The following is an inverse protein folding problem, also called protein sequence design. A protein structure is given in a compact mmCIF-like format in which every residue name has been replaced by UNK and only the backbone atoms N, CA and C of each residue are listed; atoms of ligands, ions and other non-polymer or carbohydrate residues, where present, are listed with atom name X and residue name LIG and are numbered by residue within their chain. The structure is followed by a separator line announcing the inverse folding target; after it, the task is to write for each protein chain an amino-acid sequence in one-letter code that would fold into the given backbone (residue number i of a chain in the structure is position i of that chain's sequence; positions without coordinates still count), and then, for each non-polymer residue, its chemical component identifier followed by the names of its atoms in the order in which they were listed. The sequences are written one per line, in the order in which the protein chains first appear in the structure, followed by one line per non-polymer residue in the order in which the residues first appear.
data_IF_596094506754
#
_entry.id   IF_596094506754
#
_cell.length_a   1.000
_cell.length_b   1.000
_cell.length_c   1.000
_cell.angle_alpha   90.00
_cell.angle_beta   90.00
_cell.angle_gamma   90.00
#
_symmetry.space_group_name_H-M   'P 1'
#
loop_
_entity.id
_entity.type
_entity.pdbx_description
1 polymer ?
#
# COMPACT_ATOMS: atom_id res chain seq x y z
N UNK A 1 25.15 16.27 24.64
CA UNK A 1 24.33 15.85 23.60
C UNK A 1 23.39 14.88 23.65
N UNK A 2 23.18 14.37 25.24
CA UNK A 2 22.94 13.36 25.57
C UNK A 2 21.37 13.38 26.26
N UNK A 3 20.60 14.65 26.29
CA UNK A 3 18.95 15.07 26.99
C UNK A 3 18.79 14.10 25.96
N UNK A 4 18.43 14.70 24.39
CA UNK A 4 17.31 14.24 23.58
C UNK A 4 17.06 13.16 23.74
N UNK A 5 17.68 12.05 23.60
CA UNK A 5 17.73 10.66 23.80
C UNK A 5 17.05 9.79 24.78
N UNK A 6 17.01 10.49 26.09
CA UNK A 6 16.56 10.57 27.15
C UNK A 6 14.99 10.83 27.47
N UNK A 7 14.97 12.07 26.58
CA UNK A 7 13.60 12.60 26.79
C UNK A 7 12.15 12.14 25.65
N UNK A 8 13.17 11.46 24.71
CA UNK A 8 12.25 10.77 23.90
C UNK A 8 12.02 8.87 24.23
N UNK A 9 13.10 8.75 24.70
CA UNK A 9 12.92 7.48 25.87
C UNK A 9 11.83 7.47 26.92
N UNK A 10 11.74 8.55 27.34
CA UNK A 10 10.51 8.98 28.64
C UNK A 10 9.26 9.14 28.03
N UNK A 11 9.07 9.89 27.00
CA UNK A 11 8.24 10.27 25.74
C UNK A 11 7.42 8.85 25.33
N UNK A 12 8.41 8.10 24.98
CA UNK A 12 7.90 6.72 24.79
C UNK A 12 7.57 5.42 25.63
N UNK A 13 8.01 5.79 26.67
CA UNK A 13 7.21 5.24 27.53
C UNK A 13 6.16 5.45 28.66
N UNK A 14 6.29 6.76 28.68
CA UNK A 14 4.86 7.64 29.12
C UNK A 14 3.46 7.20 27.86
N UNK A 15 3.85 7.35 27.08
CA UNK A 15 2.99 6.82 25.39
C UNK A 15 2.95 5.88 25.28
N UNK A 16 3.72 4.87 25.66
CA UNK A 16 3.42 3.20 26.13
C UNK A 16 2.60 3.06 26.89
N UNK A 17 2.75 3.16 28.22
CA UNK A 17 2.12 3.11 29.47
C UNK A 17 0.64 3.98 29.26
N UNK A 18 0.98 4.70 28.75
CA UNK A 18 -0.83 5.73 28.75
C UNK A 18 -1.43 4.85 27.75
N UNK A 19 -0.84 4.23 26.60
CA UNK A 19 -1.68 3.61 25.39
C UNK A 19 -2.02 1.94 25.91
N UNK A 20 -1.51 1.83 27.10
CA UNK A 20 -1.41 0.21 27.56
C UNK A 20 -2.97 0.36 28.62
N UNK A 21 -2.87 1.78 29.15
CA UNK A 21 -3.93 1.70 30.29
C UNK A 21 -5.02 2.04 29.60
N UNK A 22 -5.39 3.03 28.05
CA UNK A 22 -6.19 3.43 27.57
C UNK A 22 -7.06 2.01 27.14
N UNK A 23 -6.14 0.95 26.74
CA UNK A 23 -6.70 -0.35 25.48
C UNK A 23 -7.04 -1.20 27.25
N UNK A 24 -6.73 -0.94 27.85
CA UNK A 24 -6.59 -2.02 29.19
C UNK A 24 -8.35 -1.94 29.20
N UNK A 25 -8.83 -3.31 29.64
CA UNK A 25 -10.48 -3.58 29.64
C UNK A 25 -10.64 -3.17 31.40
N UNK A 26 -10.07 -2.80 31.96
CA UNK A 26 -9.75 -2.64 33.64
C UNK A 26 -10.12 -0.89 33.71
N UNK A 27 -9.61 0.18 32.96
CA UNK A 27 -9.48 1.08 33.02
C UNK A 27 -10.96 1.65 33.41
N UNK A 28 -12.68 1.39 33.80
CA UNK A 28 -13.46 1.56 34.37
C UNK A 28 -13.52 1.30 35.99
N UNK A 29 -12.58 0.57 36.26
CA UNK A 29 -13.06 0.07 37.67
C UNK A 29 -11.61 0.81 38.74
N UNK A 30 -10.89 1.63 37.49
CA UNK A 30 -9.95 2.43 38.59
C UNK A 30 -10.49 4.04 38.58
N UNK A 31 -11.88 3.99 37.86
CA UNK A 31 -12.20 5.08 37.74
C UNK A 31 -13.57 5.38 38.99
N UNK A 32 -13.61 6.66 39.71
CA UNK A 32 -15.03 6.53 40.61
C UNK A 32 -16.17 6.05 40.10
N UNK A 33 -16.72 5.77 40.81
CA UNK A 33 -17.80 4.78 40.65
C UNK A 33 -19.14 5.74 39.34
N UNK A 34 -19.25 7.24 39.54
CA UNK A 34 -19.82 8.04 39.01
C UNK A 34 -19.69 8.34 37.39
N UNK A 35 -17.74 7.82 37.34
CA UNK A 35 -17.37 8.14 36.10
C UNK A 35 -17.37 6.64 34.94
N UNK A 36 -17.45 5.78 36.07
CA UNK A 36 -16.84 4.34 35.09
C UNK A 36 -17.97 3.89 34.63
N UNK A 37 -19.35 4.07 34.17
CA UNK A 37 -20.84 4.23 34.08
C UNK A 37 -20.71 5.01 32.53
N UNK A 38 -20.04 6.08 32.45
CA UNK A 38 -20.22 7.34 31.62
C UNK A 38 -19.50 6.61 30.41
N UNK A 39 -17.77 6.12 30.93
CA UNK A 39 -16.92 6.04 30.09
C UNK A 39 -17.29 4.53 29.64
N UNK A 40 -17.53 3.41 30.25
CA UNK A 40 -18.22 2.18 29.86
C UNK A 40 -19.20 2.12 28.96
N UNK A 41 -20.02 3.23 28.63
CA UNK A 41 -21.32 3.37 27.73
C UNK A 41 -20.57 4.33 26.19
N UNK A 42 -19.52 4.71 26.47
CA UNK A 42 -18.70 5.38 25.38
C UNK A 42 -17.63 4.97 25.22
N UNK A 43 -17.15 3.92 25.23
CA UNK A 43 -15.84 3.13 25.43
C UNK A 43 -16.21 1.92 23.77
N UNK A 44 -17.75 1.29 24.07
CA UNK A 44 -18.20 0.28 23.01
C UNK A 44 -17.94 0.73 22.09
N UNK A 45 -18.79 1.81 21.22
CA UNK A 45 -19.02 2.64 20.20
C UNK A 45 -17.91 3.21 19.57
N UNK A 46 -16.72 4.14 20.42
CA UNK A 46 -15.78 4.80 20.32
C UNK A 46 -14.59 2.60 20.01
N UNK A 47 -14.81 2.23 20.30
CA UNK A 47 -13.94 1.46 19.53
C UNK A 47 -14.49 0.33 18.41
N UNK A 48 -15.72 0.62 18.81
CA UNK A 48 -16.28 -0.32 17.38
C UNK A 48 -15.97 1.41 16.49
N UNK A 49 -16.73 2.46 16.20
CA UNK A 49 -16.03 3.00 14.83
C UNK A 49 -14.57 3.06 14.99
N UNK A 50 -13.72 2.84 15.70
CA UNK A 50 -11.91 2.60 15.60
C UNK A 50 -11.68 1.53 14.57
N UNK A 51 -12.49 0.55 15.07
CA UNK A 51 -12.02 -0.80 14.66
C UNK A 51 -13.13 -0.79 12.86
N UNK A 52 -14.06 -0.21 13.14
CA UNK A 52 -14.89 -0.48 11.89
C UNK A 52 -13.80 0.33 10.38
N UNK A 53 -13.53 1.99 11.31
CA UNK A 53 -12.20 2.63 10.77
C UNK A 53 -11.19 2.17 9.97
N UNK A 54 -10.46 0.93 11.10
CA UNK A 54 -8.98 -0.07 10.82
C UNK A 54 -9.76 -0.56 9.55
N UNK A 55 -10.53 -1.14 9.75
CA UNK A 55 -11.08 -2.03 8.83
C UNK A 55 -11.65 -1.43 7.26
N UNK A 56 -12.10 -0.13 7.49
CA UNK A 56 -12.17 0.69 6.37
C UNK A 56 -11.00 0.77 5.17
N UNK A 57 -9.56 1.03 6.18
CA UNK A 57 -8.91 1.57 5.29
C UNK A 57 -7.95 0.52 3.95
N UNK A 58 -8.40 -0.73 4.18
CA UNK A 58 -7.75 -1.50 3.28
C UNK A 58 -8.73 -2.13 2.31
N UNK A 59 -9.49 -1.18 1.74
CA UNK A 59 -10.25 -1.03 0.31
C UNK A 59 -9.46 -0.75 -0.66
N UNK A 60 -8.74 -1.99 -1.36
CA UNK A 60 -8.17 -2.47 -2.38
C UNK A 60 -7.40 -1.25 -3.09
N UNK A 61 -6.38 -0.51 -2.77
CA UNK A 61 -5.69 0.25 -3.80
C UNK A 61 -5.23 -0.89 -4.63
N UNK A 62 -5.54 -0.58 -6.14
CA UNK A 62 -4.95 -1.48 -6.90
C UNK A 62 -3.97 -1.75 -7.33
N UNK A 63 -2.95 -2.93 -6.73
CA UNK A 63 -1.87 -2.85 -6.76
C UNK A 63 -1.12 -2.82 -8.37
N UNK A 64 -0.42 -2.14 -8.88
CA UNK A 64 -0.24 -1.80 -10.18
C UNK A 64 0.58 -3.56 -10.72
N UNK A 65 -0.26 -4.46 -10.99
CA UNK A 65 0.47 -5.38 -11.80
C UNK A 65 0.87 -6.05 -12.90
N UNK A 66 2.29 -6.56 -13.11
CA UNK A 66 2.79 -6.51 -14.72
C UNK A 66 1.80 -7.28 -15.59
N UNK A 67 1.15 -7.81 -15.09
CA UNK A 67 0.33 -8.21 -15.61
C UNK A 67 -0.71 -7.28 -16.09
N UNK A 68 -1.49 -6.42 -15.34
CA UNK A 68 -2.58 -5.86 -16.23
C UNK A 68 -1.75 -4.04 -16.62
N UNK A 69 -0.20 -4.25 -16.30
CA UNK A 69 0.41 -3.17 -17.32
C UNK A 69 0.35 -3.68 -18.96
N UNK A 70 0.68 -4.77 -19.19
CA UNK A 70 0.80 -5.66 -20.43
C UNK A 70 -0.51 -5.87 -21.03
N UNK A 71 -1.71 -5.73 -20.37
CA UNK A 71 -2.90 -5.71 -20.76
C UNK A 71 -3.23 -7.83 -20.78
N UNK A 72 -2.06 -8.25 -20.39
CA UNK A 72 -2.65 -9.91 -20.60
C UNK A 72 -2.75 -10.49 -19.35
N UNK A 73 -3.35 -12.33 -19.36
CA UNK A 73 -3.83 -12.81 -18.31
C UNK A 73 -2.40 -13.47 -17.54
N UNK A 74 -2.86 -13.61 -16.13
CA UNK A 74 -1.94 -14.48 -15.34
C UNK A 74 -1.25 -15.25 -16.06
N UNK A 75 -2.06 -16.32 -16.68
CA UNK A 75 -1.51 -17.55 -17.26
C UNK A 75 -0.92 -17.30 -18.85
N UNK A 76 -0.62 -16.25 -18.76
CA UNK A 76 -0.39 -15.94 -20.40
C UNK A 76 1.47 -16.57 -20.52
N UNK A 77 1.33 -17.47 -21.74
CA UNK A 77 2.92 -17.75 -22.08
C UNK A 77 3.77 -16.63 -22.24
N UNK A 78 4.84 -17.05 -22.28
CA UNK A 78 5.78 -16.30 -22.81
C UNK A 78 5.50 -15.14 -24.31
N UNK A 79 4.86 -16.58 -25.15
CA UNK A 79 5.00 -15.57 -26.67
C UNK A 79 3.59 -14.67 -26.28
N UNK A 80 2.72 -14.83 -25.36
CA UNK A 80 1.62 -13.99 -25.16
C UNK A 80 2.00 -12.73 -24.90
N UNK A 81 3.35 -12.94 -23.52
CA UNK A 81 3.65 -11.47 -22.55
C UNK A 81 4.29 -10.87 -23.93
N UNK A 82 5.23 -11.54 -24.81
CA UNK A 82 5.92 -10.37 -25.60
C UNK A 82 5.15 -10.00 -26.70
N UNK A 83 3.56 -10.40 -27.21
CA UNK A 83 3.16 -9.93 -27.69
C UNK A 83 2.10 -9.17 -27.25
N UNK A 84 1.65 -8.76 -25.85
CA UNK A 84 1.26 -8.02 -25.41
C UNK A 84 2.31 -6.63 -24.99
N UNK A 85 3.07 -6.69 -24.87
CA UNK A 85 4.48 -6.08 -24.73
C UNK A 85 4.35 -5.07 -26.02
N UNK A 86 4.56 -5.43 -26.91
CA UNK A 86 4.59 -4.78 -28.43
C UNK A 86 3.26 -3.91 -28.68
N UNK A 87 2.28 -4.53 -28.41
CA UNK A 87 1.06 -3.96 -28.37
C UNK A 87 0.80 -2.77 -27.69
N UNK A 88 0.95 -2.81 -26.50
CA UNK A 88 1.15 -1.53 -25.01
C UNK A 88 2.33 -0.72 -25.64
N UNK A 89 3.51 -0.97 -25.94
CA UNK A 89 4.61 -0.12 -26.35
C UNK A 89 4.48 0.57 -27.95
N UNK A 90 3.53 0.27 -28.61
CA UNK A 90 2.89 0.80 -29.91
C UNK A 90 1.43 1.97 -29.40
N UNK A 91 0.83 1.72 -28.67
CA UNK A 91 -0.21 2.46 -27.60
C UNK A 91 0.54 3.26 -26.83
N UNK A 92 1.46 3.17 -25.95
CA UNK A 92 1.39 4.07 -25.02
C UNK A 92 3.54 4.54 -25.22
N UNK A 93 4.01 4.53 -26.86
CA UNK A 93 5.12 5.25 -26.69
C UNK A 93 4.88 7.08 -26.31
N UNK A 94 6.38 7.23 -25.93
CA UNK A 94 6.31 8.77 -24.95
C UNK A 94 6.22 9.33 -25.93
N UNK A 95 6.86 9.43 -27.38
CA UNK A 95 6.66 10.25 -28.43
C UNK A 95 4.75 10.79 -29.08
N UNK A 96 4.14 9.53 -28.86
CA UNK A 96 2.73 9.17 -29.42
C UNK A 96 1.95 9.83 -27.76
N UNK A 97 2.38 9.43 -26.66
CA UNK A 97 1.54 10.12 -25.28
C UNK A 97 2.08 11.56 -25.41
N UNK A 98 3.29 12.06 -25.68
CA UNK A 98 3.22 13.76 -25.70
C UNK A 98 2.77 14.66 -26.70
N UNK A 99 2.13 13.81 -28.17
CA UNK A 99 1.76 14.26 -28.95
C UNK A 99 0.06 14.24 -29.16
N UNK A 100 -0.49 12.65 -28.08
CA UNK A 100 -1.67 12.66 -28.18
C UNK A 100 -3.04 12.78 -26.41
N UNK A 101 -2.03 12.74 -25.82
CA UNK A 101 -2.64 13.69 -24.41
C UNK A 101 -3.17 11.97 -24.01
N UNK A 102 -2.82 11.01 -24.67
CA UNK A 102 -3.31 9.39 -24.05
C UNK A 102 -2.86 8.54 -23.13
N UNK A 103 -3.34 8.77 -22.01
CA UNK A 103 -2.31 7.97 -20.93
C UNK A 103 -3.26 7.22 -20.44
N UNK A 104 -2.15 6.06 -19.77
CA UNK A 104 -2.51 4.44 -19.62
C UNK A 104 -3.79 4.88 -18.15
N UNK A 105 -4.49 4.15 -17.57
CA UNK A 105 -5.52 4.44 -16.90
C UNK A 105 -5.11 4.36 -15.66
N UNK A 106 -3.40 3.38 -15.40
CA UNK A 106 -2.84 3.52 -14.49
C UNK A 106 -1.70 4.24 -14.03
N UNK A 107 -1.34 5.19 -14.89
CA UNK A 107 -0.66 6.40 -15.22
C UNK A 107 -0.95 7.43 -14.21
N UNK A 108 -1.87 7.98 -13.77
CA UNK A 108 -2.47 8.96 -13.09
C UNK A 108 -1.75 9.89 -12.52
N UNK A 109 -0.69 9.02 -11.71
CA UNK A 109 0.35 9.51 -11.27
C UNK A 109 1.94 9.74 -11.69
N UNK A 110 1.84 8.79 -12.65
CA UNK A 110 3.27 8.78 -13.92
C UNK A 110 3.34 9.41 -14.94
N UNK A 111 4.82 10.13 -14.97
CA UNK A 111 5.07 10.51 -16.31
C UNK A 111 4.90 9.25 -17.36
N UNK A 112 4.66 10.10 -19.13
CA UNK A 112 5.02 8.74 -19.62
C UNK A 112 6.06 7.78 -19.58
N UNK A 113 7.13 8.27 -19.31
CA UNK A 113 8.44 8.46 -19.45
C UNK A 113 8.72 6.78 -18.76
N UNK A 114 8.12 7.51 -17.29
CA UNK A 114 8.02 6.27 -16.15
C UNK A 114 7.13 4.86 -16.02
N UNK A 115 6.13 5.28 -16.92
CA UNK A 115 5.18 4.21 -17.17
C UNK A 115 5.85 2.91 -17.68
N UNK A 116 6.40 4.02 -19.09
CA UNK A 116 7.56 3.15 -20.38
C UNK A 116 8.37 2.39 -19.81
N UNK A 117 9.45 2.80 -18.89
CA UNK A 117 10.37 2.29 -18.00
C UNK A 117 9.84 0.44 -17.29
N UNK A 118 8.25 0.92 -16.69
CA UNK A 118 7.94 0.12 -15.98
C UNK A 118 7.04 -0.98 -17.00
N UNK A 119 6.73 -0.43 -17.92
CA UNK A 119 6.68 -1.59 -19.24
C UNK A 119 7.21 -2.69 -19.61
N UNK A 120 8.39 -1.94 -19.73
CA UNK A 120 9.63 -2.85 -20.11
C UNK A 120 10.47 -3.64 -18.75
N UNK A 121 10.09 -3.52 -17.59
CA UNK A 121 10.53 -3.84 -16.16
C UNK A 121 9.40 -4.87 -16.34
N UNK A 122 7.94 -5.17 -16.10
CA UNK A 122 7.31 -5.78 -16.23
C UNK A 122 7.73 -7.48 -17.61
N UNK A 123 7.84 -6.54 -18.69
CA UNK A 123 8.44 -7.39 -19.85
C UNK A 123 9.54 -8.24 -19.56
N UNK A 124 10.61 -7.83 -18.65
CA UNK A 124 11.54 -7.93 -18.47
C UNK A 124 11.54 -9.53 -16.82
N UNK A 125 11.03 -8.80 -16.25
CA UNK A 125 10.30 -10.19 -15.26
C UNK A 125 9.58 -11.01 -15.50
N UNK A 126 8.48 -10.48 -16.07
CA UNK A 126 7.93 -11.67 -16.60
C UNK A 126 8.13 -12.90 -17.83
N UNK A 127 9.25 -12.33 -18.18
CA UNK A 127 9.94 -13.53 -19.91
C UNK A 127 11.11 -14.70 -19.29
N UNK A 128 11.36 -14.09 -17.54
CA UNK A 128 12.01 -15.02 -16.99
C UNK A 128 11.42 -15.72 -15.96
N UNK A 129 11.64 -17.05 -16.09
CA UNK A 129 11.23 -18.29 -15.08
C UNK A 129 11.23 -17.76 -13.62
N UNK A 130 12.62 -17.39 -13.47
CA UNK A 130 13.08 -17.24 -11.88
C UNK A 130 12.37 -16.48 -11.17
N UNK A 131 12.33 -15.21 -12.44
CA UNK A 131 12.26 -13.63 -12.23
C UNK A 131 10.35 -13.79 -11.88
N UNK A 132 9.55 -14.23 -12.73
CA UNK A 132 8.29 -14.37 -12.50
C UNK A 132 8.34 -15.05 -11.52
N UNK A 133 8.60 -16.27 -11.18
CA UNK A 133 8.51 -17.05 -9.91
C UNK A 133 8.73 -16.23 -8.62
N UNK A 134 9.61 -15.46 -8.89
CA UNK A 134 9.73 -14.35 -7.34
C UNK A 134 8.77 -13.54 -7.48
N UNK A 135 8.46 -12.60 -8.20
CA UNK A 135 7.18 -11.85 -8.84
C UNK A 135 5.98 -12.27 -8.18
N UNK A 136 5.56 -13.86 -8.82
CA UNK A 136 3.93 -14.37 -8.15
C UNK A 136 4.02 -14.87 -7.11
N UNK A 137 5.14 -14.78 -6.21
CA UNK A 137 5.41 -14.90 -4.97
C UNK A 137 5.43 -13.61 -4.15
N UNK A 138 5.47 -12.61 -4.21
CA UNK A 138 6.07 -11.37 -3.62
C UNK A 138 5.35 -10.07 -4.02
N UNK A 139 5.13 -10.41 -5.32
CA UNK A 139 4.70 -9.26 -6.08
C UNK A 139 6.48 -8.19 -6.23
N UNK A 140 5.15 -6.95 -6.98
CA UNK A 140 6.47 -5.78 -7.36
C UNK A 140 6.91 -5.63 -5.57
N UNK A 141 8.09 -5.46 -5.33
CA UNK A 141 8.56 -4.25 -3.90
C UNK A 141 8.58 -2.79 -3.71
N UNK A 142 8.12 -2.79 -4.70
CA UNK A 142 8.02 -0.86 -5.25
C UNK A 142 7.62 -0.36 -3.95
N UNK A 143 7.12 -1.03 -2.71
CA UNK A 143 6.63 -0.25 -1.33
C UNK A 143 7.83 -0.26 -0.53
N UNK A 144 8.15 0.88 -0.87
CA UNK A 144 9.34 1.33 -0.02
C UNK A 144 10.21 2.63 0.03
N UNK A 145 9.25 3.38 -0.81
CA UNK A 145 9.73 4.81 -1.02
C UNK A 145 8.90 5.59 -0.06
N UNK A 146 8.97 5.15 1.18
CA UNK A 146 8.72 6.60 2.06
C UNK A 146 9.00 7.85 1.54
N UNK A 147 7.82 8.96 1.07
CA UNK A 147 8.04 9.87 0.65
C UNK A 147 7.11 10.92 2.10
#
# INVERSE_FOLDING_TARGET
MSGAADEVLQQTVVYGAAAVLLLSPKLPQLLPQRQAKLVAYIRTPVLTAILMYLAYLPVATPRNNFYSILEVDVHATKNDILQGYRNVSKKYHPDRVASSGVHPPQAANFSPEDYFLELKKAQEVLTHDIRKSFYDRFGDLKQGQFR
#
